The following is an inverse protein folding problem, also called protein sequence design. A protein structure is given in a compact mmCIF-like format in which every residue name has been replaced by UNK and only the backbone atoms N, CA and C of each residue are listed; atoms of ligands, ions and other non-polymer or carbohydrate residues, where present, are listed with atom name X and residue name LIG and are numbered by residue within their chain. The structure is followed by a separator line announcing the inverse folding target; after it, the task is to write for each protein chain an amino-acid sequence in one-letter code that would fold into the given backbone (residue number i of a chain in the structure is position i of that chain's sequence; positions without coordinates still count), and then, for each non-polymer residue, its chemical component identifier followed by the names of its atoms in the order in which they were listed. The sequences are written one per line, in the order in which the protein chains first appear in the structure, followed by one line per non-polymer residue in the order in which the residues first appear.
data_IF_909422041988
#
_entry.id   IF_909422041988
#
_cell.length_a   1.000
_cell.length_b   1.000
_cell.length_c   1.000
_cell.angle_alpha   90.00
_cell.angle_beta   90.00
_cell.angle_gamma   90.00
#
_symmetry.space_group_name_H-M   'P 1'
#
loop_
_entity.id
_entity.type
_entity.pdbx_description
1 polymer ?
#
# COMPACT_ATOMS: atom_id res chain seq x y z
N UNK A 1 7.78 21.64 -2.17
CA UNK A 1 5.86 21.33 -1.74
C UNK A 1 5.96 20.11 -1.14
N UNK A 2 5.37 19.15 -1.00
CA UNK A 2 5.30 18.20 -0.14
C UNK A 2 4.25 17.89 -1.03
N UNK A 3 4.67 16.61 -1.82
CA UNK A 3 3.69 15.73 -3.02
C UNK A 3 3.32 14.61 -1.88
N UNK A 4 2.86 14.83 -0.59
CA UNK A 4 2.87 13.60 -0.26
C UNK A 4 1.50 12.96 -0.03
N UNK A 5 0.72 11.79 -0.46
CA UNK A 5 -0.45 11.47 -0.71
C UNK A 5 0.07 10.43 0.70
N UNK A 6 -1.19 11.01 2.28
CA UNK A 6 -2.16 10.24 2.96
C UNK A 6 -2.73 9.14 2.28
N UNK A 7 -2.48 8.10 2.12
CA UNK A 7 -3.96 6.96 1.88
C UNK A 7 -4.59 6.47 3.24
N UNK A 8 -5.63 7.01 3.58
CA UNK A 8 -6.53 6.22 4.19
C UNK A 8 -7.38 4.88 4.18
N UNK A 9 -6.80 3.83 4.46
CA UNK A 9 -7.77 2.57 4.32
C UNK A 9 -8.76 2.04 5.32
N UNK A 10 -10.01 2.28 4.96
CA UNK A 10 -10.92 1.57 6.31
C UNK A 10 -11.10 0.08 6.31
N UNK A 11 -10.43 -0.55 7.30
CA UNK A 11 -10.48 -2.18 7.38
C UNK A 11 -10.69 -2.44 8.96
N UNK A 12 -11.94 -3.34 9.02
CA UNK A 12 -12.43 -4.03 9.82
C UNK A 12 -11.94 -5.29 9.99
N UNK A 13 -10.68 -5.16 10.84
CA UNK A 13 -9.98 -6.55 11.38
C UNK A 13 -9.15 -6.44 12.50
N UNK A 14 -9.68 -6.52 14.03
CA UNK A 14 -8.76 -6.10 15.12
C UNK A 14 -7.64 -7.05 15.36
N UNK A 15 -7.36 -8.24 14.40
CA UNK A 15 -6.30 -8.90 14.74
C UNK A 15 -4.77 -8.60 14.40
N UNK A 16 -5.00 -7.31 13.25
CA UNK A 16 -3.89 -6.65 13.00
C UNK A 16 -3.42 -5.24 13.52
N UNK A 17 -4.27 -4.42 13.87
CA UNK A 17 -4.22 -3.50 14.17
C UNK A 17 -4.53 -2.92 15.85
N UNK A 18 -3.30 -2.60 16.73
CA UNK A 18 -4.26 -1.75 17.82
C UNK A 18 -3.60 -0.81 18.14
N UNK A 19 -4.27 0.09 19.09
CA UNK A 19 -4.28 1.37 19.15
C UNK A 19 -4.12 1.73 20.63
N UNK A 20 -2.53 2.55 20.85
CA UNK A 20 -1.88 2.38 21.95
C UNK A 20 -3.04 3.59 22.94
N UNK A 21 -2.78 3.41 24.53
CA UNK A 21 -3.28 4.85 25.24
C UNK A 21 -2.80 5.62 25.13
N UNK A 22 -2.79 6.89 26.23
CA UNK A 22 -1.89 7.90 25.83
C UNK A 22 -0.57 7.74 26.82
N UNK A 23 0.47 8.26 25.98
CA UNK A 23 1.75 7.82 26.78
C UNK A 23 2.21 9.20 27.55
N UNK A 24 2.53 9.01 28.56
CA UNK A 24 3.23 10.68 29.10
C UNK A 24 4.31 10.68 28.27
N UNK A 25 4.84 11.64 27.89
CA UNK A 25 6.07 12.24 27.31
C UNK A 25 6.22 12.13 25.78
N UNK A 26 5.14 11.70 25.28
CA UNK A 26 5.18 12.29 24.26
C UNK A 26 3.84 12.68 23.30
N UNK A 27 4.63 13.35 22.62
CA UNK A 27 3.06 13.61 21.33
C UNK A 27 2.09 12.70 21.06
N UNK A 28 0.88 12.79 21.39
CA UNK A 28 -0.70 11.77 21.56
C UNK A 28 -1.01 12.26 20.98
N UNK A 29 -1.11 11.88 19.30
CA UNK A 29 -2.17 11.99 18.15
C UNK A 29 -3.25 11.37 17.79
N UNK A 30 -3.86 11.49 17.65
CA UNK A 30 -5.35 11.10 17.41
C UNK A 30 -5.01 10.50 15.74
N UNK A 31 -5.63 9.63 15.48
CA UNK A 31 -5.97 8.73 13.77
C UNK A 31 -6.32 9.67 13.23
N UNK A 32 -7.58 10.47 13.69
CA UNK A 32 -8.13 11.28 12.54
C UNK A 32 -7.37 12.80 12.33
N UNK A 33 -6.15 12.99 13.11
CA UNK A 33 -5.21 13.84 13.74
C UNK A 33 -4.19 13.71 12.71
N UNK A 34 -4.22 12.39 12.54
CA UNK A 34 -2.41 12.32 11.70
C UNK A 34 -2.07 12.56 10.42
N UNK A 35 -2.84 12.52 9.40
CA UNK A 35 -2.51 13.54 8.24
C UNK A 35 -2.35 14.86 8.33
N UNK A 36 -3.24 15.63 9.10
CA UNK A 36 -3.25 17.00 9.16
C UNK A 36 -1.52 17.52 10.13
N UNK A 37 -1.72 16.52 10.92
CA UNK A 37 -0.21 16.79 11.47
C UNK A 37 1.34 16.36 11.28
N UNK A 38 1.05 15.43 10.18
CA UNK A 38 2.12 15.39 9.50
C UNK A 38 2.50 16.35 8.21
N UNK A 39 1.57 16.32 7.61
CA UNK A 39 1.53 17.83 6.38
C UNK A 39 1.66 19.23 7.19
N UNK A 40 1.57 19.36 8.24
CA UNK A 40 1.35 20.97 8.64
C UNK A 40 3.16 20.67 8.96
N UNK A 41 3.80 19.83 9.70
CA UNK A 41 5.29 19.70 9.87
C UNK A 41 6.47 19.24 9.31
N UNK A 42 6.07 18.36 8.31
CA UNK A 42 7.19 17.73 7.41
C UNK A 42 6.89 17.88 5.85
N UNK A 43 8.10 18.42 4.83
CA UNK A 43 8.56 18.18 3.96
C UNK A 43 8.76 17.19 2.71
N UNK A 44 9.24 15.98 3.84
CA UNK A 44 9.75 15.17 3.25
C UNK A 44 9.25 13.86 4.38
N UNK A 45 9.14 12.14 4.04
CA UNK A 45 9.12 11.85 4.19
C UNK A 45 10.14 11.16 5.04
N UNK A 46 11.80 11.46 5.18
CA UNK A 46 12.63 11.45 6.26
C UNK A 46 12.23 12.04 7.19
N UNK A 47 11.62 13.28 7.40
CA UNK A 47 11.25 14.02 8.32
C UNK A 47 10.32 13.39 8.64
N UNK A 48 9.22 13.16 7.92
CA UNK A 48 8.10 11.96 8.56
C UNK A 48 8.70 11.16 9.77
N UNK A 49 9.47 10.01 9.34
CA UNK A 49 9.91 9.22 10.25
C UNK A 49 11.03 9.74 11.85
N UNK A 50 11.46 11.15 11.11
CA UNK A 50 11.94 11.71 12.74
C UNK A 50 10.48 12.10 13.25
N UNK A 51 9.40 12.55 12.93
CA UNK A 51 8.68 13.09 13.69
C UNK A 51 7.69 11.49 14.53
N UNK A 52 7.39 10.34 13.58
CA UNK A 52 6.97 9.45 14.19
C UNK A 52 7.38 8.53 14.79
N UNK A 53 9.20 8.78 15.83
CA UNK A 53 9.75 8.22 16.60
C UNK A 53 9.72 8.99 17.45
N UNK A 54 8.75 10.02 18.13
CA UNK A 54 8.60 10.85 19.15
C UNK A 54 6.98 10.83 19.37
N UNK A 55 6.47 10.15 18.64
CA UNK A 55 4.92 10.23 18.80
C UNK A 55 4.05 8.83 19.35
N UNK A 56 2.91 9.09 19.75
CA UNK A 56 2.33 8.30 20.05
C UNK A 56 0.90 8.03 19.32
N UNK A 57 0.28 7.13 18.47
CA UNK A 57 -0.85 6.73 18.04
C UNK A 57 -1.86 6.56 19.01
N UNK A 58 -2.95 7.33 19.65
CA UNK A 58 -3.80 7.18 20.52
C UNK A 58 -5.16 6.70 19.88
N UNK A 59 -6.21 6.14 20.02
CA UNK A 59 -7.19 5.53 19.90
C UNK A 59 -8.71 6.39 20.47
N UNK A 60 -8.51 7.70 21.02
CA UNK A 60 -9.29 8.67 21.09
C UNK A 60 -10.45 8.70 19.76
N UNK A 61 -11.65 8.40 19.98
CA UNK A 61 -12.97 8.72 19.36
C UNK A 61 -13.14 10.37 18.50
N UNK A 62 -13.15 10.10 17.27
CA UNK A 62 -13.57 12.09 17.30
C UNK A 62 -15.25 12.34 18.05
N UNK A 63 -16.01 10.79 17.72
CA UNK A 63 -17.14 11.71 18.59
C UNK A 63 -17.99 10.19 19.01
N UNK A 64 -18.83 10.12 19.96
CA UNK A 64 -19.72 9.03 20.37
C UNK A 64 -19.79 8.38 19.07
N UNK A 65 -20.48 8.93 17.63
CA UNK A 65 -20.53 8.70 16.40
C UNK A 65 -19.69 8.20 15.60
N UNK A 66 -18.63 8.62 15.54
CA UNK A 66 -17.09 8.04 15.12
C UNK A 66 -16.26 7.85 15.73
N UNK A 67 -16.22 6.43 16.39
CA UNK A 67 -15.59 5.86 17.11
C UNK A 67 -14.15 5.68 16.30
N UNK A 68 -13.52 5.11 17.16
CA UNK A 68 -11.75 5.11 16.36
C UNK A 68 -11.70 4.26 15.70
N UNK A 69 -11.04 3.94 14.06
CA UNK A 69 -11.02 3.53 13.08
C UNK A 69 -9.87 2.64 12.93
N UNK A 70 -9.96 1.33 12.68
CA UNK A 70 -8.51 0.61 12.07
C UNK A 70 -7.52 1.21 11.25
N UNK A 71 -6.87 2.15 11.48
CA UNK A 71 -6.46 2.34 10.04
C UNK A 71 -4.80 2.25 9.86
N UNK A 72 -4.46 2.23 8.66
CA UNK A 72 -2.99 2.18 8.71
C UNK A 72 -2.66 2.99 7.42
N UNK A 73 -1.26 3.64 7.08
CA UNK A 73 -1.13 4.79 5.94
C UNK A 73 -0.16 4.31 5.19
N UNK A 74 -0.18 5.11 3.95
CA UNK A 74 0.66 5.32 3.15
C UNK A 74 1.19 6.34 3.07
N UNK A 75 2.39 7.12 3.16
CA UNK A 75 3.15 8.10 3.39
C UNK A 75 4.05 8.58 2.17
N UNK A 76 4.07 9.20 1.13
CA UNK A 76 5.18 9.39 0.47
C UNK A 76 5.27 10.46 -0.35
N UNK A 77 6.38 10.59 -0.74
CA UNK A 77 7.02 11.78 -1.52
C UNK A 77 7.65 11.52 -2.77
N UNK A 78 8.67 12.63 -3.60
CA UNK A 78 9.00 12.13 -4.73
C UNK A 78 9.69 11.03 -4.69
N UNK A 79 10.55 10.68 -3.81
CA UNK A 79 11.89 9.75 -3.80
C UNK A 79 11.10 8.24 -2.87
N UNK A 80 10.40 8.55 -2.45
CA UNK A 80 10.31 7.15 -1.44
C UNK A 80 8.98 6.98 -0.79
N UNK A 81 8.50 6.00 -0.34
CA UNK A 81 7.10 5.85 0.38
C UNK A 81 7.08 5.24 1.96
N UNK A 82 6.78 4.82 2.55
CA UNK A 82 6.37 4.10 3.90
C UNK A 82 5.27 3.94 3.55
N UNK A 83 5.24 3.00 4.54
CA UNK A 83 3.23 2.47 5.27
C UNK A 83 3.59 2.36 6.65
N UNK A 84 3.13 3.11 7.65
CA UNK A 84 2.35 3.26 9.04
C UNK A 84 1.30 1.94 9.71
N UNK A 85 1.65 1.38 10.57
CA UNK A 85 0.58 0.41 10.89
C UNK A 85 0.92 0.49 12.54
N UNK A 86 -0.45 0.62 12.81
CA UNK A 86 -0.34 0.25 14.60
C UNK A 86 -0.42 -1.12 14.65
N UNK A 87 0.44 -2.08 15.40
CA UNK A 87 0.27 -2.82 15.76
C UNK A 87 0.45 -3.51 17.22
N UNK A 88 0.39 -4.87 17.59
CA UNK A 88 0.44 -4.98 18.98
C UNK A 88 1.33 -4.58 19.70
N UNK A 89 2.46 -5.06 19.35
CA UNK A 89 4.08 -4.22 19.61
C UNK A 89 4.47 -3.25 18.97
N UNK A 90 3.49 -2.42 18.82
CA UNK A 90 3.54 -0.74 19.10
C UNK A 90 3.14 -0.39 17.26
N UNK A 91 3.92 0.93 17.13
CA UNK A 91 3.89 1.64 16.09
C UNK A 91 4.63 0.78 15.17
N UNK A 92 4.45 0.56 13.59
CA UNK A 92 5.49 -0.30 13.14
C UNK A 92 5.89 1.10 11.35
N UNK A 93 6.82 1.41 11.45
CA UNK A 93 6.94 2.11 10.08
C UNK A 93 7.83 1.14 8.95
N UNK A 94 7.18 1.05 7.67
CA UNK A 94 7.83 -0.21 7.00
C UNK A 94 8.34 0.89 5.29
N UNK A 95 9.21 0.31 5.06
CA UNK A 95 9.93 0.79 4.03
C UNK A 95 8.53 0.48 2.91
N UNK A 96 8.60 0.95 2.24
CA UNK A 96 7.00 0.78 0.99
C UNK A 96 7.91 1.28 -0.20
N UNK A 97 9.25 -0.17 -1.05
CA UNK A 97 9.82 0.38 -2.04
C UNK A 97 8.18 -0.21 -3.63
N UNK A 98 7.20 -0.65 -3.18
CA UNK A 98 6.13 -0.89 -4.03
C UNK A 98 5.59 0.35 -4.38
N UNK A 99 4.94 1.17 -3.11
CA UNK A 99 4.21 2.51 -3.38
C UNK A 99 2.83 1.74 -3.01
N UNK A 100 2.66 0.86 -2.93
CA UNK A 100 0.89 0.34 -2.68
C UNK A 100 0.70 -0.30 -1.08
N UNK A 101 -0.57 0.25 -0.80
CA UNK A 101 -1.34 -0.15 0.44
C UNK A 101 -2.60 -0.75 0.02
N UNK A 102 -3.10 -1.43 0.47
CA UNK A 102 -4.18 -2.01 0.61
C UNK A 102 -4.72 -2.78 1.94
N UNK A 103 -5.77 -3.81 1.86
CA UNK A 103 -6.50 -3.95 2.94
C UNK A 103 -5.89 -4.83 4.21
N UNK A 104 -6.11 -5.54 4.64
CA UNK A 104 -5.43 -6.63 5.78
C UNK A 104 -5.16 -7.75 4.56
N UNK A 105 -4.18 -8.28 5.00
CA UNK A 105 -3.03 -8.18 5.84
C UNK A 105 -2.14 -7.43 6.68
N UNK A 106 -1.47 -7.59 7.37
CA UNK A 106 -0.34 -6.48 7.72
C UNK A 106 0.65 -6.34 6.31
N UNK A 107 1.20 -5.01 5.89
CA UNK A 107 2.37 -5.12 5.08
C UNK A 107 3.22 -5.40 4.54
N UNK A 108 3.83 -6.33 5.96
CA UNK A 108 4.88 -7.03 5.89
C UNK A 108 4.57 -8.55 5.17
N UNK A 109 3.65 -8.96 5.78
CA UNK A 109 2.59 -10.09 4.87
C UNK A 109 2.25 -10.22 3.49
N UNK A 110 2.10 -9.06 3.53
CA UNK A 110 1.46 -8.35 1.77
C UNK A 110 3.10 -8.73 1.07
N UNK A 111 4.02 -8.16 1.84
CA UNK A 111 5.02 -8.09 0.99
C UNK A 111 5.56 -9.49 0.93
N UNK A 112 5.68 -10.30 1.80
CA UNK A 112 6.42 -11.58 1.99
C UNK A 112 5.45 -12.65 0.82
N UNK A 113 4.23 -12.17 0.69
CA UNK A 113 3.34 -12.93 -0.43
C UNK A 113 3.52 -12.68 -1.89
N UNK A 114 4.57 -11.58 -1.92
CA UNK A 114 4.88 -11.06 -3.34
C UNK A 114 6.09 -12.26 -3.96
N UNK A 115 6.52 -13.13 -2.81
CA UNK A 115 7.60 -14.14 -3.14
C UNK A 115 6.66 -15.52 -4.38
N UNK A 116 5.25 -15.40 -3.86
CA UNK A 116 4.71 -16.46 -5.18
C UNK A 116 4.47 -15.98 -6.32
N UNK A 117 4.90 -14.57 -6.56
CA UNK A 117 4.84 -13.96 -8.06
C UNK A 117 6.31 -14.20 -8.91
N UNK A 118 7.24 -13.87 -8.16
CA UNK A 118 8.81 -13.95 -8.66
C UNK A 118 8.50 -14.44 -10.16
N UNK A 119 8.03 -15.29 -10.36
CA UNK A 119 7.81 -15.72 -12.28
C UNK A 119 6.98 -14.81 -12.57
N UNK A 120 6.16 -13.82 -12.47
CA UNK A 120 5.63 -12.89 -13.11
C UNK A 120 6.62 -11.89 -13.83
N UNK A 121 6.70 -11.48 -15.14
CA UNK A 121 7.26 -10.82 -15.53
C UNK A 121 6.69 -9.64 -16.72
N UNK A 122 6.81 -8.70 -17.65
CA UNK A 122 6.14 -8.08 -18.80
C UNK A 122 6.78 -7.86 -19.75
N UNK A 123 7.75 -9.58 -19.71
CA UNK A 123 8.36 -10.16 -21.34
C UNK A 123 7.07 -11.00 -21.54
N UNK A 124 7.39 -11.92 -22.64
CA UNK A 124 6.46 -12.76 -22.83
C UNK A 124 7.55 -14.13 -22.73
N UNK A 125 6.81 -15.37 -22.01
CA UNK A 125 7.90 -16.23 -21.82
C UNK A 125 8.63 -17.36 -22.17
N UNK A 126 9.46 -17.61 -22.25
CA UNK A 126 9.94 -18.68 -22.26
C UNK A 126 9.69 -19.79 -22.12
N UNK A 127 10.23 -21.13 -22.95
CA UNK A 127 9.59 -22.24 -22.78
C UNK A 127 10.72 -22.99 -22.07
N UNK A 128 10.43 -23.04 -20.26
CA UNK A 128 11.14 -23.61 -19.39
C UNK A 128 10.13 -24.97 -18.57
N UNK A 129 9.10 -25.19 -19.96
CA UNK A 129 8.53 -26.48 -18.88
C UNK A 129 9.31 -28.08 -19.31
N UNK A 130 9.40 -28.22 -20.40
CA UNK A 130 10.46 -28.84 -21.26
C UNK A 130 11.12 -28.62 -22.48
N UNK A 131 12.17 -29.68 -22.55
CA UNK A 131 12.54 -30.19 -23.86
C UNK A 131 12.59 -30.64 -25.06
N UNK A 132 11.34 -31.36 -24.50
CA UNK A 132 10.46 -32.12 -24.86
C UNK A 132 9.65 -31.86 -26.11
N UNK A 133 9.23 -30.55 -25.79
CA UNK A 133 7.68 -29.60 -26.20
C UNK A 133 8.45 -28.45 -26.91
N UNK A 134 7.81 -28.25 -27.82
CA UNK A 134 7.80 -26.83 -28.62
C UNK A 134 6.59 -26.33 -28.10
N UNK A 135 6.72 -25.68 -27.52
CA UNK A 135 6.00 -24.60 -26.68
C UNK A 135 6.09 -22.95 -27.04
N UNK A 136 5.05 -22.42 -27.43
CA UNK A 136 5.39 -21.16 -27.14
C UNK A 136 3.90 -19.57 -27.28
N UNK A 137 4.66 -18.91 -26.81
CA UNK A 137 3.84 -17.58 -26.29
C UNK A 137 2.49 -17.72 -28.11
N UNK A 138 1.52 -17.71 -27.25
CA UNK A 138 0.60 -17.58 -28.64
C UNK A 138 -0.79 -16.43 -28.34
N UNK A 139 -0.15 -15.48 -27.13
CA UNK A 139 -0.46 -14.31 -27.30
C UNK A 139 0.36 -13.30 -26.33
N UNK A 140 -0.10 -11.84 -26.69
CA UNK A 140 0.70 -10.71 -25.79
C UNK A 140 0.28 -10.98 -24.20
N UNK A 141 1.18 -10.68 -23.64
CA UNK A 141 0.92 -10.91 -21.68
C UNK A 141 0.85 -11.74 -20.74
N UNK A 142 1.29 -13.30 -21.96
CA UNK A 142 1.55 -14.04 -21.08
C UNK A 142 2.84 -14.43 -20.23
N UNK A 143 3.89 -13.86 -19.99
CA UNK A 143 4.50 -13.30 -18.89
C UNK A 143 3.93 -13.36 -17.72
N UNK A 144 2.52 -12.51 -17.73
CA UNK A 144 1.86 -12.24 -16.19
C UNK A 144 0.62 -13.32 -15.91
N UNK A 145 1.17 -14.91 -16.37
CA UNK A 145 -0.19 -15.94 -16.62
C UNK A 145 0.19 -16.38 -15.30
N UNK A 146 -0.64 -15.99 -13.91
CA UNK A 146 -0.82 -16.04 -12.32
C UNK A 146 -0.94 -15.01 -11.71
N UNK A 147 -1.10 -14.11 -12.19
CA UNK A 147 -1.22 -12.51 -11.49
C UNK A 147 -2.75 -12.66 -10.99
N UNK A 148 -3.27 -12.49 -9.80
CA UNK A 148 -4.28 -13.14 -9.35
C UNK A 148 -5.04 -11.75 -9.71
N UNK A 149 -7.04 -12.39 -10.15
CA UNK A 149 -7.67 -11.71 -10.45
C UNK A 149 -8.69 -11.73 -9.57
N UNK A 150 -9.15 -12.09 -8.21
CA UNK A 150 -9.70 -11.99 -7.69
C UNK A 150 -9.68 -10.35 -6.71
N UNK A 151 -10.51 -10.28 -5.92
CA UNK A 151 -11.03 -9.06 -5.43
C UNK A 151 -10.37 -8.68 -3.79
N UNK A 152 -10.07 -9.59 -3.09
CA UNK A 152 -9.10 -9.91 -1.91
C UNK A 152 -7.65 -8.98 -1.85
N UNK A 153 -7.75 -8.17 -0.42
CA UNK A 153 -7.17 -7.24 -0.64
C UNK A 153 -5.47 -8.04 -1.34
N UNK A 154 -4.97 -9.11 -0.92
CA UNK A 154 -4.02 -10.04 -1.16
C UNK A 154 -3.59 -9.45 -2.79
N UNK A 155 -4.66 -10.44 -3.58
CA UNK A 155 -4.57 -10.12 -4.74
C UNK A 155 -4.34 -8.68 -5.45
N UNK A 156 -5.48 -7.61 -5.03
CA UNK A 156 -5.17 -6.83 -5.17
C UNK A 156 -4.11 -6.26 -5.02
N UNK A 157 -3.54 -6.33 -3.83
CA UNK A 157 -1.69 -5.59 -3.78
C UNK A 157 -0.84 -6.17 -4.76
N UNK A 158 -1.05 -7.73 -4.62
CA UNK A 158 0.27 -8.03 -6.13
C UNK A 158 -0.26 -7.68 -7.17
N UNK A 159 -1.47 -7.49 -7.83
CA UNK A 159 -2.02 -6.87 -9.16
C UNK A 159 -1.59 -5.00 -9.41
N UNK A 160 -1.73 -4.35 -8.33
CA UNK A 160 -1.24 -2.88 -8.35
C UNK A 160 0.13 -3.34 -8.17
N UNK A 161 0.93 -3.44 -7.34
CA UNK A 161 2.02 -3.89 -7.10
C UNK A 161 2.97 -4.55 -8.74
N UNK A 162 2.52 -5.40 -9.10
CA UNK A 162 3.19 -5.63 -10.48
C UNK A 162 3.04 -4.30 -11.32
N UNK A 163 1.92 -4.29 -11.84
CA UNK A 163 1.06 -3.15 -12.74
C UNK A 163 2.20 -1.92 -12.21
N UNK A 164 2.31 -1.49 -11.44
CA UNK A 164 2.90 -0.11 -10.78
C UNK A 164 4.23 -0.07 -11.25
N UNK A 165 4.92 -1.25 -11.12
CA UNK A 165 6.13 -1.60 -11.11
C UNK A 165 6.68 -1.62 -12.66
N UNK A 166 5.90 -2.27 -13.01
CA UNK A 166 5.96 -2.22 -15.16
C UNK A 166 5.46 -1.12 -15.96
N UNK A 167 4.67 -0.64 -15.44
CA UNK A 167 3.54 0.53 -15.88
C UNK A 167 5.10 1.68 -16.32
N UNK A 168 4.66 2.32 -17.42
CA UNK A 168 5.90 4.01 -18.03
C UNK A 168 4.50 4.84 -17.95
N UNK A 169 5.03 6.26 -17.37
CA UNK A 169 4.37 6.99 -17.87
C UNK A 169 5.04 8.22 -18.83
N UNK A 170 4.65 9.03 -19.55
CA UNK A 170 5.48 10.43 -19.98
C UNK A 170 5.65 11.22 -18.76
N UNK A 171 6.70 12.18 -18.93
CA UNK A 171 6.85 13.39 -18.35
C UNK A 171 6.16 14.23 -17.73
N UNK A 172 4.98 14.14 -18.81
CA UNK A 172 3.63 15.14 -18.50
C UNK A 172 2.91 14.64 -17.06
N UNK A 173 2.45 15.99 -16.16
CA UNK A 173 1.80 15.92 -15.54
C UNK A 173 0.17 14.92 -15.78
N UNK A 174 -0.04 15.54 -16.97
CA UNK A 174 -1.63 14.52 -17.09
C UNK A 174 -1.43 13.56 -17.56
N UNK A 175 -0.36 13.09 -18.28
CA UNK A 175 0.10 11.78 -18.49
C UNK A 175 0.82 10.81 -16.94
N UNK A 176 0.88 11.36 -16.17
CA UNK A 176 0.99 10.92 -15.39
C UNK A 176 -0.14 10.43 -13.87
N UNK A 177 -0.86 11.57 -14.48
CA UNK A 177 -2.41 11.13 -13.73
C UNK A 177 -2.82 10.14 -14.40
N UNK A 178 -3.09 10.35 -15.50
CA UNK A 178 -4.01 9.14 -16.40
C UNK A 178 -3.02 7.92 -16.56
N UNK A 179 -1.84 7.71 -16.19
CA UNK A 179 -1.65 6.59 -15.94
C UNK A 179 -1.69 5.83 -14.54
N UNK A 180 -2.06 6.86 -13.04
CA UNK A 180 -2.34 6.26 -12.22
C UNK A 180 -3.70 5.54 -11.93
N UNK A 181 -4.50 6.58 -12.55
CA UNK A 181 -5.83 6.50 -12.99
C UNK A 181 -6.12 4.56 -13.89
N UNK A 182 -5.25 4.22 -14.57
CA UNK A 182 -5.17 2.96 -15.20
C UNK A 182 -4.96 2.19 -14.35
N UNK A 183 -3.86 2.46 -13.47
CA UNK A 183 -2.91 1.76 -12.68
C UNK A 183 -4.58 1.07 -11.57
N UNK A 184 -5.41 2.17 -10.81
CA UNK A 184 -6.02 2.08 -9.96
C UNK A 184 -7.37 1.07 -10.23
N UNK A 185 -7.56 1.44 -12.31
CA UNK A 185 -8.42 0.75 -12.42
C UNK A 185 -8.29 -0.72 -12.58
N UNK A 186 -7.14 -1.09 -12.53
CA UNK A 186 -7.01 -2.95 -12.56
C UNK A 186 -7.03 -3.14 -11.37
N UNK A 187 -7.79 -2.63 -10.24
CA UNK A 187 -8.50 -3.06 -8.86
C UNK A 187 -9.82 -2.93 -8.66
N UNK A 188 -10.45 -1.75 -9.54
CA UNK A 188 -11.39 -1.62 -9.05
C UNK A 188 -12.50 -3.01 -9.02
N UNK A 189 -13.31 -2.13 -7.81
CA UNK A 189 -14.47 -3.16 -7.07
C UNK A 189 -15.60 -2.73 -7.39
N UNK A 190 -16.38 -3.51 -8.08
CA UNK A 190 -17.68 -3.25 -8.93
C UNK A 190 -19.01 -3.42 -7.37
N UNK A 191 -19.72 -2.27 -7.55
CA UNK A 191 -20.51 -2.20 -6.34
C UNK A 191 -21.67 -3.57 -6.05
N UNK A 192 -21.51 -4.17 -5.33
CA UNK A 192 -22.32 -5.65 -5.51
C UNK A 192 -21.58 -6.74 -5.30
N UNK A 193 -20.25 -6.77 -5.63
CA UNK A 193 -19.28 -7.74 -5.68
C UNK A 193 -18.47 -8.20 -4.68
N UNK A 194 -18.34 -7.14 -3.71
CA UNK A 194 -17.37 -7.67 -1.92
C UNK A 194 -18.48 -6.26 -0.84
#
# INVERSE_FOLDING_TARGET
MMQSMAGLNFVGNAVYQEIDEAEDGKENVCQYELIPWILSQCASVREVRELLSRMNLVGTPFSEQLPAAQLHWIIADEKEAITVESMKDGLKVHENPVGVLTNNPSFEQQMFQLNNYMHLSPRQPENHFSDKLDLQAYSRGMGALGLPGDLSSSSRFARVAFTRLHSISDDSESGSVSQFFHILGSVDQQRGCC
#
